data_IF_414535383774
#
_entry.id   IF_414535383774
#
_cell.length_a   1.000
_cell.length_b   1.000
_cell.length_c   1.000
_cell.angle_alpha   90.00
_cell.angle_beta   90.00
_cell.angle_gamma   90.00
#
_symmetry.space_group_name_H-M   'P 1'
#
loop_
_entity.id
_entity.type
_entity.pdbx_description
1 polymer ?
#
# COMPACT_ATOMS: atom_id res chain seq x y z
N UNK A 1 -15.59 -6.20 -10.05
CA UNK A 1 -16.63 -5.36 -8.75
C UNK A 1 -15.43 -5.36 -8.05
N UNK A 2 -15.29 -6.57 -7.30
CA UNK A 2 -14.29 -6.71 -5.75
C UNK A 2 -13.36 -5.55 -5.59
N UNK A 3 -12.38 -6.05 -6.58
CA UNK A 3 -11.06 -4.97 -6.46
C UNK A 3 -10.87 -3.67 -6.74
N UNK A 4 -12.49 -3.22 -7.30
CA UNK A 4 -12.49 -1.66 -7.19
C UNK A 4 -13.35 -1.28 -6.08
N UNK A 5 -13.64 -2.13 -5.23
CA UNK A 5 -14.31 -1.90 -3.91
C UNK A 5 -13.62 -1.23 -2.80
N UNK A 6 -12.05 -2.28 -2.99
CA UNK A 6 -10.92 -2.27 -2.06
C UNK A 6 -10.04 -1.59 -2.46
N UNK A 7 -9.57 -1.21 -3.60
CA UNK A 7 -9.34 0.00 -4.40
C UNK A 7 -9.80 1.65 -3.51
N UNK A 8 -10.92 1.78 -3.23
CA UNK A 8 -12.19 2.82 -2.87
C UNK A 8 -11.34 2.82 -1.66
N UNK A 9 -11.90 1.94 -1.01
CA UNK A 9 -11.36 1.86 0.65
C UNK A 9 -10.07 2.39 0.58
N UNK A 10 -9.30 1.93 0.57
CA UNK A 10 -7.68 2.47 0.18
C UNK A 10 -7.45 4.10 -0.16
N UNK A 11 -8.26 4.40 -0.99
CA UNK A 11 -8.34 5.77 -1.81
C UNK A 11 -9.04 6.51 -0.43
N UNK A 12 -10.00 6.05 0.26
CA UNK A 12 -10.97 6.65 1.25
C UNK A 12 -9.78 7.02 2.36
N UNK A 13 -9.31 5.72 2.87
CA UNK A 13 -8.28 6.24 3.65
C UNK A 13 -7.01 6.69 3.62
N UNK A 14 -6.33 6.92 2.48
CA UNK A 14 -5.60 7.75 1.60
C UNK A 14 -6.03 9.17 2.16
N UNK A 15 -7.68 9.52 1.55
CA UNK A 15 -8.09 10.92 2.19
C UNK A 15 -8.17 11.48 3.56
N UNK A 16 -8.94 10.59 3.88
CA UNK A 16 -9.23 11.08 5.41
C UNK A 16 -8.46 10.45 6.10
N UNK A 17 -7.29 10.03 6.28
CA UNK A 17 -6.27 9.19 7.20
C UNK A 17 -5.09 9.58 7.37
N UNK A 18 -4.67 9.12 5.41
CA UNK A 18 -2.88 9.70 5.94
C UNK A 18 -2.69 10.92 5.98
N UNK A 19 -3.46 12.12 6.26
CA UNK A 19 -3.25 13.54 6.26
C UNK A 19 -3.06 14.02 7.59
N UNK A 20 -3.56 13.13 8.63
CA UNK A 20 -3.51 13.10 9.99
C UNK A 20 -2.07 12.73 10.40
N UNK A 21 -1.27 11.89 9.82
CA UNK A 21 -0.31 10.65 9.98
C UNK A 21 0.68 11.38 9.16
N UNK A 22 2.37 11.64 10.05
CA UNK A 22 3.40 11.74 8.98
C UNK A 22 3.93 10.79 7.79
N UNK A 23 4.48 11.36 6.98
CA UNK A 23 4.70 10.37 6.16
C UNK A 23 5.84 9.27 6.54
N UNK A 24 5.26 8.19 6.95
CA UNK A 24 6.25 7.36 8.00
C UNK A 24 6.85 6.12 6.70
N UNK A 25 6.27 6.15 5.80
CA UNK A 25 6.35 5.10 4.83
C UNK A 25 8.11 5.33 4.18
N UNK A 26 8.71 4.33 4.36
CA UNK A 26 10.21 3.94 4.12
C UNK A 26 10.20 3.54 2.36
N UNK A 27 9.07 2.93 1.64
CA UNK A 27 9.37 2.78 0.35
C UNK A 27 8.60 3.45 -0.23
N UNK A 28 9.54 3.90 -2.12
CA UNK A 28 9.17 4.60 -2.81
C UNK A 28 7.99 3.50 -3.94
N UNK A 29 7.14 3.38 -4.50
CA UNK A 29 5.75 4.65 -3.75
C UNK A 29 5.06 4.00 -2.50
N UNK A 30 4.74 4.58 -2.16
CA UNK A 30 4.00 4.83 -0.40
C UNK A 30 3.17 3.17 -0.38
N UNK A 31 3.46 2.24 0.78
CA UNK A 31 2.39 1.49 1.10
C UNK A 31 1.08 1.44 0.60
N UNK A 32 0.19 2.10 0.50
CA UNK A 32 -0.74 2.05 0.21
C UNK A 32 -1.28 2.57 -1.21
N UNK A 33 -0.21 2.95 -1.99
CA UNK A 33 -0.25 2.97 -3.67
C UNK A 33 0.41 1.72 -3.79
N UNK A 34 1.69 1.11 -3.52
CA UNK A 34 1.76 -0.01 -3.62
C UNK A 34 0.77 -0.97 -3.59
N UNK A 35 -0.04 -0.92 -2.29
CA UNK A 35 -1.32 -1.97 -2.64
C UNK A 35 -2.19 -1.50 -3.59
N UNK A 36 -2.13 -0.52 -3.89
CA UNK A 36 -3.37 -0.09 -5.32
C UNK A 36 -2.70 -0.78 -6.46
N UNK A 37 -1.77 -0.96 -6.79
CA UNK A 37 -0.77 -1.19 -8.09
C UNK A 37 -0.81 -2.67 -7.82
N UNK A 38 -0.69 -3.20 -6.49
CA UNK A 38 -0.67 -4.51 -6.36
C UNK A 38 -1.41 -5.27 -6.89
N UNK A 39 -2.84 -4.58 -6.02
CA UNK A 39 -4.28 -6.02 -6.75
C UNK A 39 -4.71 -5.31 -7.85
N UNK A 40 -4.06 -4.00 -8.64
CA UNK A 40 -4.55 -4.24 -10.06
C UNK A 40 -3.80 -5.19 -10.64
N UNK A 41 -2.30 -4.81 -10.27
CA UNK A 41 -1.89 -5.83 -11.08
C UNK A 41 -1.49 -7.58 -10.47
N UNK A 42 -1.94 -8.15 -9.37
CA UNK A 42 -2.26 -9.62 -9.27
C UNK A 42 -3.44 -9.87 -8.51
N UNK A 43 -4.45 -8.83 -8.49
CA UNK A 43 -5.62 -9.34 -7.88
C UNK A 43 -5.55 -8.91 -6.57
N UNK A 44 -6.72 -9.17 -5.63
CA UNK A 44 -6.84 -9.09 -4.31
C UNK A 44 -6.49 -9.76 -3.22
N UNK A 45 -6.20 -11.02 -3.77
CA UNK A 45 -5.51 -11.86 -2.60
C UNK A 45 -3.94 -12.28 -3.30
N UNK A 46 -3.31 -11.63 -4.24
CA UNK A 46 -2.21 -11.89 -4.16
C UNK A 46 -1.56 -10.82 -4.15
N UNK A 47 -1.82 -9.70 -4.67
CA UNK A 47 -1.33 -8.37 -4.77
C UNK A 47 -2.13 -8.15 -2.93
N UNK A 48 -3.00 -8.26 -2.42
CA UNK A 48 -3.06 -7.84 -0.69
C UNK A 48 -2.05 -8.82 0.21
N UNK A 49 -1.50 -9.66 0.15
CA UNK A 49 -0.57 -10.41 0.75
C UNK A 49 0.81 -9.99 0.31
N UNK A 50 1.06 -9.74 -1.28
CA UNK A 50 2.46 -8.74 -1.27
C UNK A 50 2.36 -6.84 -0.69
N UNK A 51 0.82 -6.48 -0.68
CA UNK A 51 1.02 -5.80 0.06
C UNK A 51 1.53 -5.13 1.48
N UNK A 52 0.50 -6.29 2.30
CA UNK A 52 0.63 -6.63 3.59
C UNK A 52 1.99 -7.19 4.00
N UNK A 53 2.57 -7.91 3.22
CA UNK A 53 4.51 -8.57 3.36
C UNK A 53 4.98 -7.27 3.86
N UNK A 54 4.73 -6.46 2.65
CA UNK A 54 5.57 -4.71 2.09
C UNK A 54 5.21 -4.01 4.01
N UNK A 55 4.16 -3.86 4.08
CA UNK A 55 3.50 -3.19 5.35
C UNK A 55 4.50 -3.52 6.54
N UNK A 56 4.25 -4.94 6.89
CA UNK A 56 5.26 -5.61 7.80
C UNK A 56 6.67 -4.99 7.63
N UNK A 57 7.09 -5.10 6.29
CA UNK A 57 8.60 -4.51 6.21
C UNK A 57 9.15 -3.30 6.63
N UNK A 58 7.94 -2.47 6.71
CA UNK A 58 7.91 -1.17 6.43
C UNK A 58 8.14 -0.63 8.00
N UNK A 59 9.25 -0.94 8.88
CA UNK A 59 9.58 -0.10 9.72
C UNK A 59 10.82 0.53 10.12
N UNK A 60 10.90 1.06 11.08
CA UNK A 60 12.48 1.86 11.18
C UNK A 60 13.63 1.55 11.07
N UNK A 61 13.68 0.01 10.57
CA UNK A 61 15.29 -0.62 10.70
C UNK A 61 15.19 -0.88 9.65
N UNK A 62 14.39 -0.77 8.80
CA UNK A 62 14.62 -0.89 6.70
C UNK A 62 15.00 -0.07 6.37
N UNK A 63 15.91 0.17 5.35
CA UNK A 63 16.77 1.12 4.88
C UNK A 63 15.23 1.90 3.83
N UNK A 64 14.61 0.84 3.18
CA UNK A 64 13.36 1.70 2.32
C UNK A 64 13.79 1.60 1.02
N UNK A 65 13.31 2.09 0.02
CA UNK A 65 13.89 2.29 -1.11
C UNK A 65 12.89 2.13 -2.83
N UNK A 66 12.99 2.23 -3.57
CA UNK A 66 12.01 1.92 -4.82
C UNK A 66 11.94 0.64 -5.30
N UNK A 67 10.76 -0.03 -4.56
CA UNK A 67 9.75 -1.10 -5.18
C UNK A 67 8.69 -0.71 -5.69
N UNK A 68 8.53 -1.75 -6.70
CA UNK A 68 7.47 -1.43 -7.14
C UNK A 68 6.85 -2.99 -7.67
N UNK A 69 5.26 -2.93 -7.72
CA UNK A 69 4.81 -4.22 -7.88
C UNK A 69 4.84 -4.57 -9.41
#
# INVERSE_FOLDING_TARGET
MVKKAVILLIKVYQKAISPLFPSSCRFEPTCSQYSILAIEKYGILRGGLKALWRILRCNPWNKGGVDYP
#
